data_IF_912981346788
#
_entry.id   IF_912981346788
#
_cell.length_a   1.000
_cell.length_b   1.000
_cell.length_c   1.000
_cell.angle_alpha   90.00
_cell.angle_beta   90.00
_cell.angle_gamma   90.00
#
_symmetry.space_group_name_H-M   'P 1'
#
loop_
_entity.id
_entity.type
_entity.pdbx_description
1 polymer ?
#
# COMPACT_ATOMS: atom_id res chain seq x y z
N UNK A 1 -20.56 8.55 0.16
CA UNK A 1 -20.00 9.55 0.80
C UNK A 1 -19.54 10.76 -0.06
N UNK A 2 -19.97 11.75 0.43
CA UNK A 2 -20.06 13.26 -0.15
C UNK A 2 -18.77 14.28 -0.07
N UNK A 3 -17.66 14.15 -0.99
CA UNK A 3 -17.03 15.14 -0.74
C UNK A 3 -16.93 16.55 -0.57
N UNK A 4 -18.12 16.87 -0.73
CA UNK A 4 -18.24 18.65 -0.07
C UNK A 4 -18.52 18.93 0.99
N UNK A 5 -18.46 17.08 1.88
CA UNK A 5 -17.93 17.19 3.20
C UNK A 5 -17.22 17.79 4.23
N UNK A 6 -15.86 17.61 3.17
CA UNK A 6 -14.44 18.31 3.71
C UNK A 6 -13.87 19.23 3.13
N UNK A 7 -13.64 20.47 4.10
CA UNK A 7 -13.07 21.52 4.10
C UNK A 7 -11.57 21.89 3.12
N UNK A 8 -11.81 22.36 2.19
CA UNK A 8 -10.52 22.51 1.42
C UNK A 8 -9.16 23.17 2.63
N UNK A 9 -8.56 22.96 3.31
CA UNK A 9 -8.01 23.37 4.14
C UNK A 9 -6.65 24.42 3.46
N UNK A 10 -6.77 24.12 2.17
CA UNK A 10 -5.51 24.56 1.31
C UNK A 10 -6.02 25.34 -0.17
N UNK A 11 -7.18 25.82 0.45
CA UNK A 11 -7.82 27.22 -0.21
C UNK A 11 -7.69 26.88 -1.92
N UNK A 12 -8.25 25.95 -2.50
CA UNK A 12 -7.78 25.50 -4.34
C UNK A 12 -6.57 25.19 -4.71
N UNK A 13 -5.42 25.57 -4.11
CA UNK A 13 -3.85 25.80 -4.70
C UNK A 13 -3.73 24.41 -5.33
N UNK A 14 -2.91 24.63 -6.36
CA UNK A 14 -2.13 23.22 -6.64
C UNK A 14 -1.02 22.83 -6.18
N UNK A 15 -0.85 21.95 -5.78
CA UNK A 15 0.38 21.50 -4.55
C UNK A 15 0.51 19.84 -4.81
N UNK A 16 1.28 19.52 -3.87
CA UNK A 16 1.33 18.21 -3.47
C UNK A 16 1.31 17.74 -2.31
N UNK A 17 0.16 16.54 -2.38
CA UNK A 17 -0.32 16.34 -1.50
C UNK A 17 0.19 14.49 -1.17
N UNK A 18 0.53 14.36 0.55
CA UNK A 18 0.50 13.20 0.88
C UNK A 18 -0.87 12.36 1.16
N UNK A 19 -1.07 11.70 0.74
CA UNK A 19 -2.46 10.91 1.55
C UNK A 19 -1.95 9.62 1.81
N UNK A 20 -2.68 9.09 3.42
CA UNK A 20 -2.20 8.04 4.03
C UNK A 20 -3.50 7.54 4.66
N UNK A 21 -3.69 6.18 4.18
CA UNK A 21 -5.18 5.41 5.23
C UNK A 21 -4.02 5.07 6.37
N UNK A 22 -5.67 4.82 7.16
CA UNK A 22 -4.97 4.25 8.55
C UNK A 22 -4.38 2.95 8.67
N UNK A 23 -3.67 2.54 9.16
CA UNK A 23 -3.20 1.41 9.43
C UNK A 23 -3.94 0.67 9.74
N UNK A 24 -4.77 -0.59 9.18
CA UNK A 24 -5.43 -1.61 9.54
C UNK A 24 -4.63 -2.65 10.83
N UNK A 25 -5.46 -2.27 11.92
CA UNK A 25 -4.83 -3.41 12.71
C UNK A 25 -5.08 -4.96 13.11
N UNK A 26 -6.58 -4.60 12.06
CA UNK A 26 -7.54 -5.78 13.00
C UNK A 26 -7.90 -6.39 11.04
N UNK A 27 -7.25 -5.96 9.70
CA UNK A 27 -7.67 -6.38 8.64
C UNK A 27 -6.11 -6.25 7.53
N UNK A 28 -6.55 -7.16 6.13
CA UNK A 28 -5.59 -6.90 5.09
C UNK A 28 -6.49 -6.39 3.81
N UNK A 29 -5.65 -5.04 3.32
CA UNK A 29 -6.31 -4.65 2.25
C UNK A 29 -5.69 -5.18 1.14
N UNK A 30 -4.44 -6.57 0.90
CA UNK A 30 -4.36 -6.90 0.01
C UNK A 30 -3.41 -8.20 0.83
N UNK A 31 -3.93 -9.41 0.15
CA UNK A 31 -3.99 -10.52 0.79
C UNK A 31 -3.18 -11.35 -0.31
N UNK A 32 -2.86 -11.35 -1.62
CA UNK A 32 -2.47 -12.04 -2.32
C UNK A 32 -1.84 -10.81 -3.41
N UNK A 33 -0.97 -11.83 -4.73
CA UNK A 33 -0.63 -10.58 -5.62
C UNK A 33 -1.43 -9.91 -6.50
N UNK A 34 -2.79 -10.88 -6.42
CA UNK A 34 -3.16 -10.36 -7.47
C UNK A 34 -4.30 -9.36 -6.85
N UNK A 35 -4.32 -9.27 -5.94
CA UNK A 35 -5.11 -7.85 -4.77
C UNK A 35 -3.96 -6.93 -5.10
N UNK A 36 -2.88 -6.92 -4.89
CA UNK A 36 -1.87 -5.87 -5.56
C UNK A 36 -1.84 -5.22 -6.74
N UNK A 37 -1.94 -6.11 -7.63
CA UNK A 37 -1.75 -6.14 -9.01
C UNK A 37 -2.90 -4.73 -9.12
N UNK A 38 -4.43 -5.25 -8.47
CA UNK A 38 -5.65 -4.59 -8.96
C UNK A 38 -5.47 -3.37 -8.28
N UNK A 39 -4.92 -3.54 -6.89
CA UNK A 39 -4.14 -1.94 -6.28
C UNK A 39 -3.65 -0.89 -6.98
N UNK A 40 -2.48 -1.68 -7.55
CA UNK A 40 -1.61 -0.91 -8.44
C UNK A 40 -2.23 -0.20 -9.65
N UNK A 41 -3.44 -1.38 -10.42
CA UNK A 41 -3.78 -0.90 -11.68
C UNK A 41 -5.08 0.21 -11.42
N UNK A 42 -5.58 -0.13 -10.50
CA UNK A 42 -7.12 1.01 -9.99
C UNK A 42 -5.82 2.38 -9.78
N UNK A 43 -4.63 2.59 -8.91
CA UNK A 43 -4.09 3.91 -8.87
C UNK A 43 -4.04 4.67 -10.68
N UNK A 44 -3.65 3.76 -11.36
CA UNK A 44 -3.42 3.46 -12.96
C UNK A 44 -4.74 4.65 -13.54
N UNK A 45 -5.48 3.48 -13.16
CA UNK A 45 -6.92 4.43 -13.82
C UNK A 45 -7.45 5.37 -12.59
N UNK A 46 -6.99 5.63 -11.81
CA UNK A 46 -7.22 6.95 -11.29
C UNK A 46 -6.49 8.27 -12.37
N UNK A 47 -6.05 7.92 -12.82
CA UNK A 47 -5.10 8.87 -13.55
C UNK A 47 -5.64 9.51 -14.52
N UNK A 48 -6.17 8.52 -15.76
CA UNK A 48 -7.43 8.32 -16.43
C UNK A 48 -8.73 9.28 -16.04
N UNK A 49 -8.95 9.83 -15.01
CA UNK A 49 -10.22 9.83 -14.40
C UNK A 49 -10.24 11.46 -13.83
N UNK A 50 -8.88 11.83 -13.29
CA UNK A 50 -8.62 12.85 -12.45
C UNK A 50 -7.64 13.46 -12.99
N UNK A 51 -7.15 15.15 -13.00
CA UNK A 51 -6.14 16.00 -13.81
C UNK A 51 -5.19 15.77 -12.25
N UNK A 52 -4.74 14.35 -11.84
CA UNK A 52 -3.97 14.20 -11.16
C UNK A 52 -3.01 13.95 -11.49
N UNK A 53 -1.74 13.85 -10.92
CA UNK A 53 -0.23 13.56 -11.26
C UNK A 53 0.10 12.39 -9.92
N UNK A 54 0.28 10.82 -10.47
CA UNK A 54 0.63 10.24 -9.26
C UNK A 54 2.54 10.85 -9.03
N UNK A 55 3.08 11.57 -7.91
CA UNK A 55 4.59 11.25 -7.87
C UNK A 55 5.02 10.03 -7.59
N UNK A 56 4.28 9.22 -6.35
CA UNK A 56 5.02 8.03 -6.17
C UNK A 56 3.62 7.42 -4.86
N UNK A 57 3.84 6.26 -5.09
CA UNK A 57 2.85 5.44 -4.11
C UNK A 57 3.88 4.30 -3.39
N UNK A 58 2.81 3.72 -2.52
CA UNK A 58 3.07 2.53 -1.78
C UNK A 58 1.85 1.73 -1.61
N UNK A 59 1.75 0.50 -1.85
CA UNK A 59 0.67 -0.04 -1.46
C UNK A 59 1.42 -1.21 -0.46
N UNK A 60 1.22 -0.92 1.29
CA UNK A 60 1.70 -2.43 2.45
C UNK A 60 -0.15 -3.38 2.28
N UNK A 61 0.42 -4.45 2.71
CA UNK A 61 -0.33 -5.57 3.26
C UNK A 61 -1.96 -4.65 3.94
N UNK A 62 -1.76 -3.66 4.95
CA UNK A 62 -2.61 -2.92 5.51
C UNK A 62 -2.79 -1.71 5.32
N UNK A 63 -2.04 -0.87 4.40
CA UNK A 63 -2.31 0.72 4.45
C UNK A 63 -1.95 0.79 3.12
N UNK A 64 -2.03 2.17 2.30
CA UNK A 64 -1.62 2.82 1.49
C UNK A 64 -1.41 4.05 1.88
N UNK A 65 -0.28 4.75 0.51
CA UNK A 65 0.14 5.81 0.59
C UNK A 65 0.03 6.45 -0.67
N UNK A 66 -0.32 7.41 -1.26
CA UNK A 66 -0.57 8.11 -1.96
C UNK A 66 0.07 9.25 -2.18
N UNK A 67 1.25 9.75 -2.80
CA UNK A 67 1.76 11.06 -3.37
C UNK A 67 1.60 11.44 -4.52
N UNK A 68 0.55 12.84 -4.36
CA UNK A 68 -0.41 12.94 -5.19
C UNK A 68 0.27 14.88 -5.75
N UNK A 69 -0.06 15.38 -7.24
CA UNK A 69 -0.03 16.74 -7.43
C UNK A 69 -0.84 16.89 -8.32
N UNK A 70 -1.47 17.74 -7.94
CA UNK A 70 -2.70 18.36 -7.93
C UNK A 70 -3.53 19.58 -7.33
N UNK A 71 -4.54 19.99 -7.38
CA UNK A 71 -5.41 20.87 -6.70
C UNK A 71 -6.00 19.65 -5.38
N UNK A 72 -6.14 20.50 -4.51
CA UNK A 72 -6.08 19.83 -3.34
C UNK A 72 -7.65 18.88 -3.39
N UNK A 73 -8.60 19.60 -3.98
CA UNK A 73 -10.37 18.60 -3.89
C UNK A 73 -9.98 17.59 -5.42
N UNK A 74 -9.13 17.80 -6.21
CA UNK A 74 -8.99 16.84 -7.39
C UNK A 74 -7.79 15.50 -6.57
N UNK A 75 -7.19 15.58 -6.34
CA UNK A 75 -6.67 14.74 -5.16
C UNK A 75 -7.07 13.93 -4.38
N UNK A 76 -8.25 14.70 -3.30
CA UNK A 76 -8.98 14.15 -2.24
C UNK A 76 -10.05 13.34 -2.90
N UNK A 77 -10.75 13.47 -4.30
CA UNK A 77 -11.67 12.94 -5.54
C UNK A 77 -11.03 11.51 -5.81
N UNK A 78 -9.94 11.42 -6.16
CA UNK A 78 -8.63 10.60 -6.61
C UNK A 78 -8.29 9.39 -5.66
N UNK A 79 -7.92 9.92 -4.84
CA UNK A 79 -7.83 8.92 -3.18
C UNK A 79 -9.58 8.48 -2.60
N UNK A 80 -10.17 9.43 -2.61
CA UNK A 80 -11.65 8.38 -2.60
C UNK A 80 -12.05 7.61 -3.49
N UNK A 81 -11.61 7.81 -4.95
CA UNK A 81 -11.94 6.54 -5.36
C UNK A 81 -11.23 4.99 -5.78
N UNK A 82 -10.13 5.43 -5.56
CA UNK A 82 -8.68 4.46 -5.16
C UNK A 82 -9.40 3.63 -3.66
N UNK A 83 -10.05 4.20 -3.28
CA UNK A 83 -10.49 3.53 -1.75
C UNK A 83 -11.68 2.82 -2.09
N UNK A 84 -12.55 3.56 -2.80
CA UNK A 84 -14.00 3.12 -2.95
C UNK A 84 -13.87 1.76 -4.03
N UNK A 85 -12.94 2.14 -4.49
CA UNK A 85 -12.60 1.17 -5.88
C UNK A 85 -11.67 -0.86 -5.18
N UNK A 86 -11.05 -0.11 -4.21
CA UNK A 86 -9.91 -1.16 -3.30
C UNK A 86 -11.58 -1.92 -2.73
N UNK A 87 -11.79 -1.37 -1.56
CA UNK A 87 -13.44 -1.33 -0.71
C UNK A 87 -14.21 -2.50 -1.42
N UNK A 88 -14.56 -2.25 -2.81
CA UNK A 88 -15.43 -2.69 -3.42
C UNK A 88 -14.81 -4.23 -4.04
N UNK A 89 -13.77 -4.51 -4.38
CA UNK A 89 -12.63 -5.58 -4.61
C UNK A 89 -12.78 -6.45 -2.97
N UNK A 90 -12.48 -5.82 -1.94
CA UNK A 90 -12.11 -6.83 -1.05
C UNK A 90 -13.88 -7.09 -0.70
N UNK A 91 -14.93 -6.36 -0.46
CA UNK A 91 -16.14 -7.45 -0.67
C UNK A 91 -16.76 -7.99 -1.74
N UNK A 92 -16.18 -8.65 -3.22
CA UNK A 92 -16.47 -8.65 -3.56
C UNK A 92 -15.51 -10.42 -3.34
N UNK A 93 -14.34 -10.02 -3.56
CA UNK A 93 -13.46 -11.20 -3.15
C UNK A 93 -13.98 -11.67 -1.94
N UNK A 94 -14.04 -10.90 -0.73
CA UNK A 94 -13.66 -11.79 0.73
C UNK A 94 -15.18 -11.37 1.50
N UNK A 95 -15.89 -11.00 0.96
CA UNK A 95 -16.99 -10.42 1.90
C UNK A 95 -16.60 -9.51 2.63
N UNK A 96 -15.68 -8.49 2.94
CA UNK A 96 -15.22 -7.51 4.07
C UNK A 96 -15.53 -6.28 3.33
N UNK A 97 -16.74 -5.33 4.48
CA UNK A 97 -16.95 -4.41 4.26
C UNK A 97 -16.83 -3.38 5.42
N UNK A 98 -16.16 -2.24 4.57
CA UNK A 98 -16.05 -0.98 5.64
C UNK A 98 -15.12 -0.77 6.38
N UNK A 99 -14.12 -1.40 6.06
CA UNK A 99 -12.90 -1.26 6.43
C UNK A 99 -11.61 -0.08 6.04
N UNK A 100 -12.09 0.29 4.80
CA UNK A 100 -11.99 1.98 4.34
C UNK A 100 -12.66 2.52 4.37
N UNK A 101 -12.23 3.97 5.24
CA UNK A 101 -12.88 4.90 5.53
C UNK A 101 -11.86 6.01 5.00
N UNK A 102 -12.68 7.36 4.37
CA UNK A 102 -12.01 8.21 3.79
C UNK A 102 -11.54 9.29 5.12
N UNK A 103 -12.57 9.11 6.16
CA UNK A 103 -12.14 9.79 7.28
C UNK A 103 -11.32 9.69 7.97
N UNK A 104 -10.89 8.40 8.07
CA UNK A 104 -9.36 7.65 8.69
C UNK A 104 -8.57 7.81 7.98
N UNK A 105 -8.27 8.93 6.93
CA UNK A 105 -6.62 8.93 6.07
C UNK A 105 -6.40 10.62 6.21
N UNK A 106 -5.07 10.44 6.90
CA UNK A 106 -4.15 11.50 7.38
C UNK A 106 -3.71 12.07 5.92
N UNK A 107 -3.94 13.62 5.46
CA UNK A 107 -3.30 14.02 4.29
C UNK A 107 -2.64 15.42 4.81
N UNK A 108 -0.92 15.31 4.17
CA UNK A 108 -0.29 16.44 4.51
C UNK A 108 0.53 17.09 3.39
N UNK A 109 0.15 18.62 3.14
CA UNK A 109 0.60 19.33 2.44
C UNK A 109 2.06 19.18 2.14
N UNK A 110 3.26 18.92 1.06
CA UNK A 110 4.52 19.10 0.69
C UNK A 110 4.62 20.40 0.00
N UNK A 111 5.38 20.52 0.98
CA UNK A 111 5.51 21.97 0.78
C UNK A 111 7.52 22.85 0.03
N UNK A 112 7.78 22.04 -0.16
CA UNK A 112 9.52 22.23 -0.59
C UNK A 112 10.13 20.82 -0.99
N UNK A 113 11.08 20.97 -1.34
CA UNK A 113 11.96 20.19 -2.14
C UNK A 113 12.25 19.17 -1.23
N UNK A 114 12.89 19.61 -0.06
CA UNK A 114 13.49 19.06 1.43
C UNK A 114 12.38 17.89 1.49
N UNK A 115 11.13 18.38 1.35
CA UNK A 115 9.90 17.27 2.55
C UNK A 115 9.60 16.59 1.24
N UNK A 116 9.39 17.16 -0.21
CA UNK A 116 9.37 15.93 -1.40
C UNK A 116 10.37 14.81 -1.11
N UNK A 117 11.75 15.20 -1.17
CA UNK A 117 12.77 14.08 -1.00
C UNK A 117 12.58 13.05 -0.06
N UNK A 118 12.41 13.59 1.35
CA UNK A 118 11.70 13.21 2.24
C UNK A 118 10.77 12.21 2.18
N UNK A 119 9.50 12.59 1.89
CA UNK A 119 8.40 11.96 1.60
C UNK A 119 8.34 10.80 0.66
N UNK A 120 9.18 10.69 -0.53
CA UNK A 120 9.25 10.03 -1.59
C UNK A 120 10.34 8.66 -0.87
N UNK A 121 11.33 9.18 -0.50
CA UNK A 121 12.54 8.58 0.50
C UNK A 121 11.40 7.38 1.73
N UNK A 122 10.50 7.98 2.23
CA UNK A 122 9.97 7.45 3.15
C UNK A 122 9.01 6.53 2.33
N UNK A 123 8.08 7.08 1.84
CA UNK A 123 7.14 6.00 1.10
C UNK A 123 8.47 4.41 0.25
N UNK A 124 9.16 4.78 -0.32
CA UNK A 124 10.03 3.73 -0.99
C UNK A 124 10.22 2.76 0.56
N UNK A 125 10.46 2.72 1.63
CA UNK A 125 11.44 2.54 2.71
C UNK A 125 10.32 1.55 3.44
N UNK A 126 8.74 2.48 3.13
CA UNK A 126 7.72 1.35 4.06
C UNK A 126 8.07 -0.05 4.18
N UNK A 127 8.74 -0.53 2.86
CA UNK A 127 8.60 -2.34 2.96
C UNK A 127 9.66 -3.05 3.52
N UNK A 128 10.78 -2.23 3.83
CA UNK A 128 11.97 -2.04 4.72
C UNK A 128 11.77 -2.21 6.02
N UNK A 129 10.85 -1.26 6.62
CA UNK A 129 10.36 -0.80 7.62
C UNK A 129 9.68 -1.91 8.16
N UNK A 130 8.90 -2.37 7.49
CA UNK A 130 7.41 -4.00 7.35
C UNK A 130 8.44 -5.08 7.56
N UNK A 131 9.37 -5.28 7.17
CA UNK A 131 10.63 -5.58 6.94
C UNK A 131 9.96 -7.19 5.86
N UNK A 132 9.21 -6.70 5.11
CA UNK A 132 8.59 -7.52 3.94
C UNK A 132 9.79 -6.97 2.53
N UNK A 133 10.91 -6.80 2.16
CA UNK A 133 11.64 -6.41 1.37
C UNK A 133 12.37 -5.28 1.15
N UNK A 134 13.36 -5.37 0.22
CA UNK A 134 14.45 -3.95 -0.05
C UNK A 134 13.75 -2.69 -0.92
N UNK A 135 13.86 -1.60 -0.34
CA UNK A 135 13.25 -0.66 -1.09
C UNK A 135 13.40 -0.56 -2.84
N UNK A 136 14.27 -1.33 -2.90
CA UNK A 136 14.89 -1.56 -4.11
C UNK A 136 14.47 -2.63 -5.05
N UNK A 137 13.69 -3.46 -4.26
CA UNK A 137 13.23 -4.42 -5.22
C UNK A 137 11.80 -4.95 -4.78
N UNK A 138 11.19 -4.03 -3.94
CA UNK A 138 9.57 -4.04 -3.71
C UNK A 138 8.84 -3.63 -4.65
N UNK A 139 7.93 -4.68 -5.70
CA UNK A 139 7.18 -5.01 -6.43
C UNK A 139 6.16 -3.60 -6.34
N UNK A 140 5.47 -3.11 -5.58
CA UNK A 140 4.60 -2.36 -5.19
C UNK A 140 4.34 -0.79 -4.77
N UNK A 141 5.70 -0.30 -5.11
CA UNK A 141 6.29 1.05 -5.17
C UNK A 141 7.00 0.94 -6.58
N UNK A 142 6.67 2.38 -7.11
CA UNK A 142 7.44 2.79 -8.10
C UNK A 142 8.77 3.20 -8.39
N UNK A 143 9.55 2.38 -7.52
CA UNK A 143 11.23 2.58 -7.26
C UNK A 143 12.33 2.67 -8.83
N UNK A 144 11.73 2.08 -9.42
CA UNK A 144 12.07 1.67 -10.64
C UNK A 144 12.08 2.71 -11.32
N UNK A 145 11.37 3.58 -11.83
CA UNK A 145 10.87 4.60 -12.14
C UNK A 145 12.18 5.85 -12.32
N UNK A 146 12.47 6.04 -10.90
CA UNK A 146 13.26 6.99 -10.30
C UNK A 146 15.04 6.76 -10.97
N UNK A 147 15.53 7.75 -11.09
CA UNK A 147 16.97 8.10 -11.82
C UNK A 147 17.56 6.65 -12.62
N UNK A 148 16.67 6.12 -13.28
CA UNK A 148 16.41 4.57 -13.70
C UNK A 148 17.19 5.16 -15.28
N UNK A 149 18.38 4.91 -15.76
CA UNK A 149 18.71 5.55 -17.14
C UNK A 149 18.27 4.01 -18.23
N UNK A 150 17.51 3.04 -17.68
CA UNK A 150 17.09 1.56 -18.46
C UNK A 150 15.75 1.89 -18.40
N UNK A 151 14.95 2.66 -17.41
CA UNK A 151 13.71 2.79 -17.44
C UNK A 151 13.07 2.39 -18.80
N UNK A 152 13.59 3.33 -20.22
CA UNK A 152 13.14 3.06 -21.48
C UNK A 152 13.02 1.56 -22.04
N UNK A 153 13.98 1.11 -21.50
CA UNK A 153 14.02 -0.94 -21.95
C UNK A 153 13.18 -1.91 -21.33
N UNK A 154 12.71 -1.20 -20.15
CA UNK A 154 11.52 -1.43 -19.49
C UNK A 154 10.31 -1.92 -20.23
N UNK A 155 10.10 -2.80 -20.93
CA UNK A 155 8.98 -3.55 -21.70
C UNK A 155 7.90 -4.69 -21.52
N UNK A 156 6.82 -4.36 -21.67
CA UNK A 156 5.71 -4.73 -21.30
C UNK A 156 4.81 -5.59 -22.40
N UNK A 157 4.16 -6.39 -22.44
CA UNK A 157 2.84 -6.26 -23.86
C UNK A 157 2.29 -5.27 -23.87
N UNK A 158 1.51 -5.05 -25.19
CA UNK A 158 0.63 -3.50 -25.53
C UNK A 158 -1.20 -4.14 -24.31
N UNK A 159 -2.03 -3.21 -24.01
CA UNK A 159 -3.08 -3.48 -23.41
C UNK A 159 -3.91 -3.84 -24.16
N UNK A 160 -4.16 -4.70 -24.25
CA UNK A 160 -5.16 -5.53 -25.06
C UNK A 160 -6.78 -4.75 -25.79
N UNK A 161 -7.16 -4.37 -26.74
CA UNK A 161 -8.33 -3.97 -27.32
C UNK A 161 -9.71 -4.63 -26.73
N UNK A 162 -10.23 -3.07 -26.32
CA UNK A 162 -11.21 -3.35 -26.06
C UNK A 162 -11.79 -4.13 -24.55
N UNK A 163 -12.41 -5.18 -24.85
CA UNK A 163 -13.32 -6.33 -24.44
C UNK A 163 -12.37 -7.34 -23.35
N UNK A 164 -11.16 -7.17 -23.96
CA UNK A 164 -10.09 -7.68 -22.83
C UNK A 164 -9.62 -7.10 -21.82
N UNK A 165 -9.60 -5.20 -22.01
CA UNK A 165 -9.49 -4.04 -21.07
C UNK A 165 -10.48 -4.52 -20.01
N UNK A 166 -11.73 -4.13 -20.32
CA UNK A 166 -12.71 -4.73 -19.42
C UNK A 166 -12.70 -5.76 -18.73
N UNK A 167 -12.50 -6.91 -19.14
CA UNK A 167 -12.41 -8.07 -18.17
C UNK A 167 -11.32 -8.12 -17.69
N UNK A 168 -9.98 -7.67 -18.27
CA UNK A 168 -8.49 -7.39 -17.21
C UNK A 168 -8.40 -6.24 -15.95
N UNK A 169 -9.22 -5.35 -16.20
CA UNK A 169 -8.97 -4.50 -15.37
C UNK A 169 -10.38 -3.95 -15.02
N UNK A 170 -11.66 -4.76 -15.10
CA UNK A 170 -13.02 -4.40 -14.43
C UNK A 170 -13.20 -2.80 -14.88
N UNK A 171 -13.05 -1.92 -16.23
CA UNK A 171 -13.09 -0.79 -16.55
C UNK A 171 -13.49 -0.59 -17.86
N UNK A 172 -14.37 0.22 -18.55
CA UNK A 172 -14.68 0.78 -19.79
C UNK A 172 -14.00 2.35 -20.03
N UNK A 173 -13.01 2.75 -19.63
CA UNK A 173 -12.10 3.57 -19.48
C UNK A 173 -11.05 3.61 -20.78
N UNK A 174 -11.11 4.42 -21.99
CA UNK A 174 -10.14 4.03 -22.87
C UNK A 174 -8.96 4.17 -22.44
N UNK A 175 -7.94 3.46 -22.23
CA UNK A 175 -6.49 3.40 -22.05
C UNK A 175 -5.64 4.12 -23.23
N UNK A 176 -4.47 4.88 -22.97
CA UNK A 176 -4.00 5.25 -24.23
C UNK A 176 -3.34 3.87 -24.12
N UNK A 177 -2.77 4.03 -25.52
CA UNK A 177 -2.47 3.10 -26.57
C UNK A 177 -0.89 2.42 -26.44
N UNK A 178 -0.03 3.67 -25.92
CA UNK A 178 1.33 3.82 -25.25
C UNK A 178 1.25 2.94 -23.98
N UNK A 179 0.09 2.37 -23.69
CA UNK A 179 0.38 1.82 -22.29
C UNK A 179 0.82 0.24 -22.09
N UNK A 180 1.50 -0.09 -20.74
CA UNK A 180 2.06 -1.34 -21.34
C UNK A 180 1.65 -2.07 -20.05
N UNK A 181 1.83 -3.83 -20.03
CA UNK A 181 1.80 -4.64 -18.92
C UNK A 181 2.27 -5.52 -18.59
N UNK A 182 2.95 -5.91 -17.44
CA UNK A 182 3.50 -7.17 -17.25
C UNK A 182 2.42 -7.81 -16.41
N UNK A 183 2.39 -9.68 -16.86
CA UNK A 183 1.07 -10.55 -16.09
C UNK A 183 -0.58 -9.59 -15.39
N UNK A 184 -0.29 -8.76 -16.60
CA UNK A 184 -1.86 -7.90 -16.03
C UNK A 184 -1.63 -6.45 -15.18
N UNK A 185 -0.62 -6.57 -15.21
CA UNK A 185 -0.26 -4.79 -13.94
C UNK A 185 0.31 -3.63 -15.10
N UNK A 186 -0.32 -2.84 -14.86
CA UNK A 186 0.35 -1.66 -16.14
C UNK A 186 1.72 -1.36 -15.47
N UNK A 187 2.52 -0.99 -16.23
CA UNK A 187 3.94 -0.41 -15.84
C UNK A 187 3.84 0.91 -14.80
N UNK A 188 4.40 0.97 -13.75
CA UNK A 188 4.72 2.41 -13.38
C UNK A 188 5.13 3.15 -14.07
N UNK A 189 5.97 3.43 -15.39
CA UNK A 189 6.66 4.03 -16.07
C UNK A 189 5.54 5.00 -16.80
N UNK A 190 3.78 4.05 -17.10
CA UNK A 190 2.88 4.42 -17.90
C UNK A 190 2.01 5.46 -17.40
N UNK A 191 2.28 5.86 -15.49
CA UNK A 191 1.21 6.65 -15.53
C UNK A 191 1.62 7.09 -13.85
N UNK A 192 2.97 6.78 -13.24
CA UNK A 192 3.72 7.33 -12.32
C UNK A 192 4.29 8.50 -13.18
N UNK A 193 4.31 9.93 -12.67
CA UNK A 193 5.02 11.10 -13.07
C UNK A 193 6.05 11.24 -12.33
N UNK A 194 7.14 10.44 -12.57
CA UNK A 194 8.78 10.43 -11.91
C UNK A 194 9.28 11.33 -12.56
N UNK A 195 9.36 11.81 -13.76
CA UNK A 195 9.84 13.30 -14.30
C UNK A 195 10.02 14.31 -13.59
N UNK A 196 8.64 14.09 -13.19
CA UNK A 196 8.54 15.79 -12.25
C UNK A 196 9.20 15.23 -10.52
N UNK A 197 9.56 14.31 -10.22
CA UNK A 197 10.18 14.22 -9.37
C UNK A 197 11.57 14.46 -9.08
N UNK A 198 12.62 13.68 -10.24
CA UNK A 198 13.67 13.61 -10.96
C UNK A 198 13.90 15.51 -11.05
N UNK A 199 13.29 16.04 -11.91
CA UNK A 199 13.30 17.51 -11.94
C UNK A 199 13.25 18.19 -10.44
N UNK A 200 12.64 18.16 -9.77
CA UNK A 200 12.46 18.49 -8.57
C UNK A 200 13.47 18.34 -7.74
N UNK A 201 14.06 17.34 -7.76
CA UNK A 201 14.90 16.68 -6.90
C UNK A 201 16.52 16.74 -7.29
N UNK A 202 16.48 16.98 -8.77
CA UNK A 202 17.90 17.46 -9.19
C UNK A 202 18.96 16.31 -9.38
N UNK A 203 18.98 15.72 -8.54
CA UNK A 203 20.29 14.64 -8.69
C UNK A 203 19.66 13.18 -7.92
N UNK A 204 20.55 12.51 -9.10
CA UNK A 204 20.39 11.35 -8.50
C UNK A 204 21.71 10.56 -7.13
N UNK A 205 22.37 11.39 -6.60
CA UNK A 205 23.19 10.94 -5.31
C UNK A 205 22.64 11.22 -4.53
N UNK A 206 21.83 12.64 -4.24
CA UNK A 206 21.13 13.33 -3.32
C UNK A 206 19.86 12.04 -3.03
N UNK A 207 19.02 11.96 -3.87
CA UNK A 207 18.45 11.03 -3.69
C UNK A 207 18.64 9.44 -2.94
N UNK A 208 19.60 9.13 -3.70
CA UNK A 208 20.11 7.43 -3.35
C UNK A 208 20.82 7.76 -2.35
N UNK A 209 21.16 8.75 -1.99
CA UNK A 209 22.16 8.74 -0.53
C UNK A 209 20.97 9.10 0.58
N UNK A 210 19.84 10.21 0.45
CA UNK A 210 18.97 9.94 1.25
C UNK A 210 18.27 8.69 1.39
N UNK A 211 18.01 8.34 0.84
CA UNK A 211 17.29 6.53 0.54
C UNK A 211 18.37 5.77 1.40
N UNK A 212 19.50 5.70 1.49
CA UNK A 212 20.53 5.24 2.25
C UNK A 212 20.53 5.48 3.30
N UNK A 213 20.29 7.08 3.81
CA UNK A 213 20.67 7.06 5.15
C UNK A 213 19.41 6.96 5.87
N UNK A 214 18.22 6.46 5.66
CA UNK A 214 16.77 6.01 6.36
C UNK A 214 16.98 4.76 6.75
N UNK A 215 18.04 4.03 5.80
CA UNK A 215 18.19 2.46 6.11
C UNK A 215 18.74 2.35 7.61
N UNK A 216 19.83 3.35 7.36
CA UNK A 216 20.40 3.64 8.47
C UNK A 216 20.10 4.17 9.62
N UNK A 217 19.17 5.10 9.76
CA UNK A 217 18.20 5.26 11.05
C UNK A 217 16.97 4.19 11.46
N UNK A 218 16.36 3.48 10.56
CA UNK A 218 15.68 2.33 10.63
C UNK A 218 16.53 1.30 11.26
N UNK A 219 17.60 1.26 10.69
CA UNK A 219 18.43 0.27 11.65
C UNK A 219 18.81 0.36 13.04
N UNK A 220 19.26 1.74 13.54
CA UNK A 220 20.10 2.26 14.49
C UNK A 220 18.22 2.31 15.50
N UNK A 221 16.88 2.74 15.32
CA UNK A 221 15.59 2.59 16.12
C UNK A 221 15.29 1.12 15.91
N UNK A 222 15.59 0.01 15.29
CA UNK A 222 15.29 -0.94 15.59
C UNK A 222 16.46 -1.81 16.37
N UNK A 223 17.78 -1.72 16.60
CA UNK A 223 18.81 -1.66 17.48
C UNK A 223 18.21 -1.30 19.06
N UNK A 224 17.82 -0.03 19.19
CA UNK A 224 17.16 0.63 20.47
C UNK A 224 15.84 0.19 20.96
N UNK A 225 15.11 -0.61 19.87
CA UNK A 225 14.17 -1.04 20.37
C UNK A 225 12.43 -0.54 20.68
N UNK A 226 12.21 0.70 19.34
CA UNK A 226 11.83 1.46 18.98
C UNK A 226 10.80 1.40 18.43
N UNK A 227 10.77 0.50 17.41
CA UNK A 227 9.97 -0.28 16.99
C UNK A 227 9.84 -1.79 17.40
N UNK A 228 8.42 -2.30 16.90
CA UNK A 228 7.74 -3.80 17.52
C UNK A 228 9.13 -4.71 16.01
N UNK A 229 9.71 -5.72 16.77
CA UNK A 229 10.14 -6.29 15.94
C UNK A 229 8.99 -7.79 15.64
N UNK A 230 8.44 -7.49 14.23
CA UNK A 230 7.95 -8.55 13.70
C UNK A 230 8.98 -9.13 12.91
N UNK A 231 8.79 -10.55 13.78
CA UNK A 231 9.72 -11.84 13.76
C UNK A 231 9.36 -12.85 12.19
N UNK A 232 7.73 -12.31 12.03
CA UNK A 232 7.68 -12.72 10.82
C UNK A 232 6.44 -11.52 9.81
N UNK A 233 6.73 -11.85 9.01
CA UNK A 233 5.98 -10.72 7.90
C UNK A 233 4.25 -11.52 8.02
N UNK A 234 3.29 -10.57 7.96
CA UNK A 234 1.75 -11.23 7.99
C UNK A 234 1.82 -12.15 7.00
N UNK A 235 2.29 -12.07 5.83
CA UNK A 235 1.73 -13.57 4.59
C UNK A 235 2.79 -14.41 5.24
N UNK A 236 3.92 -14.68 5.55
CA UNK A 236 4.40 -15.66 6.51
C UNK A 236 4.00 -16.35 7.63
N UNK A 237 3.42 -15.35 8.39
CA UNK A 237 2.57 -15.32 9.63
C UNK A 237 0.96 -16.08 9.46
N UNK A 238 0.49 -15.96 8.00
CA UNK A 238 -0.89 -16.16 7.38
C UNK A 238 -0.68 -17.58 6.87
N UNK A 239 0.45 -18.26 6.26
CA UNK A 239 0.90 -19.40 5.84
C UNK A 239 0.84 -20.40 7.28
N UNK A 240 2.09 -19.90 8.10
CA UNK A 240 1.83 -20.46 9.77
C UNK A 240 0.83 -20.69 10.32
N UNK A 241 -0.02 -19.75 10.09
CA UNK A 241 -1.53 -19.69 10.96
C UNK A 241 -2.50 -21.08 10.29
N UNK A 242 -2.62 -21.08 8.52
CA UNK A 242 -2.94 -22.16 7.92
C UNK A 242 -2.30 -23.52 8.20
N UNK A 243 -1.07 -23.48 8.66
CA UNK A 243 -0.05 -24.78 9.01
C UNK A 243 -1.04 -24.97 10.41
N UNK A 244 -0.86 -24.54 11.68
CA UNK A 244 -1.48 -24.51 13.02
C UNK A 244 -3.00 -25.07 12.22
N UNK A 245 -3.60 -24.00 12.11
CA UNK A 245 -5.16 -24.41 11.79
C UNK A 245 -5.44 -25.47 11.83
N UNK A 246 -4.60 -26.37 10.19
CA UNK A 246 -4.36 -27.77 9.50
C UNK A 246 -3.81 -29.03 10.99
N UNK A 247 -3.03 -28.73 10.85
CA UNK A 247 -2.05 -29.97 11.51
C UNK A 247 -2.59 -30.02 13.29
N UNK A 248 -3.13 -28.67 13.78
CA UNK A 248 -3.44 -28.91 14.98
C UNK A 248 -4.87 -28.99 15.82
N UNK A 249 -5.15 -27.61 15.03
CA UNK A 249 -7.07 -27.43 15.14
C UNK A 249 -8.01 -28.46 13.87
N UNK A 250 -7.40 -28.84 13.24
CA UNK A 250 -7.99 -29.61 12.45
C UNK A 250 -9.04 -29.25 11.31
N UNK A 251 -9.12 -27.58 11.12
CA UNK A 251 -9.54 -27.32 10.25
C UNK A 251 -8.95 -26.51 9.09
N UNK A 252 -9.83 -26.23 7.91
CA UNK A 252 -8.86 -25.51 6.83
C UNK A 252 -8.92 -23.67 6.88
N UNK A 253 -9.79 -23.15 7.73
CA UNK A 253 -9.17 -22.01 8.58
C UNK A 253 -9.86 -21.65 9.62
N UNK A 254 -9.24 -20.22 10.30
CA UNK A 254 -8.88 -20.13 11.05
C UNK A 254 -10.44 -19.27 11.27
N UNK A 255 -11.52 -19.25 10.63
CA UNK A 255 -12.64 -18.07 10.67
C UNK A 255 -13.74 -19.40 11.02
N UNK A 256 -13.24 -20.85 10.62
CA UNK A 256 -14.22 -21.57 11.32
C UNK A 256 -13.87 -22.39 12.82
N UNK A 257 -13.10 -21.64 13.70
CA UNK A 257 -12.73 -21.66 15.10
C UNK A 257 -13.99 -20.79 15.93
N UNK A 258 -14.30 -21.45 16.94
CA UNK A 258 -14.59 -21.25 18.14
C UNK A 258 -13.67 -20.31 18.97
N UNK A 259 -14.57 -19.31 19.65
CA UNK A 259 -13.54 -18.56 20.92
C UNK A 259 -12.97 -18.83 21.80
N UNK A 260 -12.64 -20.55 22.03
CA UNK A 260 -11.70 -20.23 22.69
C UNK A 260 -10.42 -21.03 21.94
N UNK A 261 -10.77 -21.92 20.94
CA UNK A 261 -9.80 -22.12 19.60
C UNK A 261 -9.20 -21.02 19.00
N UNK A 262 -9.78 -20.07 18.89
CA UNK A 262 -9.04 -18.76 18.37
C UNK A 262 -8.40 -18.05 19.68
N UNK A 263 -8.83 -17.85 20.74
CA UNK A 263 -7.78 -17.61 22.08
C UNK A 263 -6.21 -18.60 22.31
N UNK A 264 -6.45 -19.57 22.10
CA UNK A 264 -5.53 -20.74 21.91
C UNK A 264 -4.61 -20.27 20.91
N UNK A 265 -5.04 -19.86 19.74
CA UNK A 265 -4.56 -20.02 18.71
C UNK A 265 -3.99 -18.45 18.60
N UNK A 266 -4.12 -17.20 19.15
CA UNK A 266 -3.96 -16.12 19.22
C UNK A 266 -2.55 -16.28 20.45
N UNK A 267 -2.39 -17.00 21.38
CA UNK A 267 -1.81 -17.34 22.33
C UNK A 267 -0.37 -17.79 21.51
N UNK A 268 -1.18 -19.34 20.66
CA UNK A 268 0.08 -19.76 19.97
C UNK A 268 0.80 -19.17 19.73
N UNK A 269 0.58 -18.08 18.57
CA UNK A 269 1.32 -17.28 17.45
C UNK A 269 2.03 -16.32 18.21
N UNK A 270 1.85 -15.77 19.82
CA UNK A 270 2.50 -15.25 20.38
C UNK A 270 3.73 -15.44 21.03
N UNK A 271 3.07 -16.90 21.27
CA UNK A 271 4.22 -17.76 22.33
C UNK A 271 5.25 -18.52 21.23
N UNK A 272 5.18 -19.23 20.30
CA UNK A 272 5.76 -19.90 19.47
C UNK A 272 6.76 -19.17 18.46
N UNK A 273 5.85 -18.05 17.83
CA UNK A 273 6.55 -17.49 16.93
C UNK A 273 6.70 -15.76 17.21
N UNK A 274 7.02 -15.35 18.30
CA UNK A 274 6.97 -14.14 19.09
C UNK A 274 6.27 -13.07 18.37
N UNK A 275 4.74 -13.50 17.79
CA UNK A 275 4.20 -12.46 16.66
C UNK A 275 3.57 -11.13 17.86
N UNK A 276 3.81 -10.15 17.48
CA UNK A 276 3.09 -9.15 18.43
C UNK A 276 2.02 -8.96 18.31
N UNK A 277 1.47 -7.92 19.61
CA UNK A 277 0.10 -8.33 19.73
C UNK A 277 -0.78 -7.54 18.74
N UNK A 278 -0.36 -6.48 18.28
CA UNK A 278 -0.89 -5.42 16.76
C UNK A 278 -0.97 -6.71 15.86
N UNK A 279 0.15 -7.58 15.55
CA UNK A 279 0.29 -8.60 14.29
C UNK A 279 -0.70 -9.29 13.96
N UNK A 280 -1.12 -9.81 15.59
CA UNK A 280 -2.11 -10.94 15.80
C UNK A 280 -3.56 -10.91 15.57
N UNK A 281 -3.91 -9.17 16.45
CA UNK A 281 -5.13 -8.68 16.45
C UNK A 281 -5.32 -8.48 14.85
N UNK A 282 -4.46 -8.00 13.94
CA UNK A 282 -4.84 -7.33 12.56
C UNK A 282 -4.88 -8.99 11.56
N UNK A 283 -4.22 -10.14 11.87
CA UNK A 283 -4.27 -11.00 11.49
C UNK A 283 -5.54 -12.04 11.22
N UNK A 284 -6.07 -12.07 13.02
CA UNK A 284 -6.93 -12.53 13.69
C UNK A 284 -8.47 -11.55 13.50
N UNK A 285 -8.31 -10.90 12.86
CA UNK A 285 -9.59 -9.78 13.65
C UNK A 285 -9.75 -9.47 15.17
N UNK A 286 -9.07 -10.19 15.93
CA UNK A 286 -9.42 -9.60 17.48
C UNK A 286 -9.19 -8.14 18.06
N UNK A 287 -9.69 -8.07 19.55
CA UNK A 287 -9.82 -6.72 19.78
C UNK A 287 -8.72 -6.73 20.65
N UNK A 288 -8.11 -5.69 19.96
CA UNK A 288 -6.05 -5.64 21.02
C UNK A 288 -6.85 -5.39 22.63
N UNK A 289 -7.90 -4.95 23.30
CA UNK A 289 -8.21 -5.04 24.36
C UNK A 289 -8.39 -6.55 24.76
N UNK A 290 -8.59 -7.25 24.32
CA UNK A 290 -8.91 -8.67 24.83
C UNK A 290 -7.35 -9.69 24.72
N UNK A 291 -6.71 -9.00 23.61
CA UNK A 291 -5.31 -9.66 23.79
C UNK A 291 -4.28 -9.52 25.07
N UNK A 292 -4.21 -7.51 25.19
CA UNK A 292 -3.79 -7.26 26.42
C UNK A 292 -4.26 -8.42 27.50
N UNK A 293 -5.18 -8.45 27.73
CA UNK A 293 -5.75 -9.09 29.05
C UNK A 293 -5.13 -10.88 28.45
N UNK A 294 -4.87 -11.14 28.13
CA UNK A 294 -4.90 -12.66 27.08
C UNK A 294 -3.15 -12.76 26.81
N UNK A 295 -2.40 -12.04 26.90
CA UNK A 295 -1.04 -12.05 26.51
C UNK A 295 0.05 -11.55 27.40
#
# INVERSE_FOLDING_TARGET
MRISEFKDPFTGRKGIYLFTTDHLERSLLFRDEADFVQGSNTIALATLKYPVKVLCYVLMDNHIHLLLLGRYTDCLAFFAWVLHRIARMLELKYGVSGILKLQASDVQAVVDRNMLLNEVCYLLRNSYKARIGSPYSYPWSPFECYFNPYLPLLHGSSLPVSKAVKRLFGTHVKMPAEWEHVDGRILNKCFVDYRTVELKIGSSLVFFDRLRRFDLESAVEQAHGIEEQLTFTDAEMQEKIKAVCANELHVESYHQLDRKNMLWLARTLARRFASPKKQIARLLGIDPSVLDQLL
#
